data_IF_272666932516
#
_entry.id   IF_272666932516
#
_cell.length_a   1.000
_cell.length_b   1.000
_cell.length_c   1.000
_cell.angle_alpha   90.00
_cell.angle_beta   90.00
_cell.angle_gamma   90.00
#
_symmetry.space_group_name_H-M   'P 1'
#
loop_
_entity.id
_entity.type
_entity.pdbx_description
1 polymer ?
#
# COMPACT_ATOMS: atom_id res chain seq x y z
N UNK A 1 -50.82 -4.28 3.45
CA UNK A 1 -50.28 -5.36 2.68
C UNK A 1 -49.45 -5.73 2.05
N UNK A 2 -47.81 -5.29 2.37
CA UNK A 2 -46.94 -5.50 1.43
C UNK A 2 -45.58 -4.19 1.45
N UNK A 3 -44.83 -4.08 2.60
CA UNK A 3 -43.58 -3.09 2.75
C UNK A 3 -42.59 -3.86 2.75
N UNK A 4 -42.50 -4.83 2.93
CA UNK A 4 -41.34 -5.81 3.67
C UNK A 4 -40.11 -6.03 2.86
N UNK A 5 -40.01 -6.00 1.93
CA UNK A 5 -39.24 -7.00 0.40
C UNK A 5 -37.71 -5.56 0.19
N UNK A 6 -37.53 -4.79 0.67
CA UNK A 6 -36.53 -3.42 0.30
C UNK A 6 -35.13 -3.35 1.26
N UNK A 7 -35.12 -4.29 2.15
CA UNK A 7 -34.21 -3.71 3.22
C UNK A 7 -33.11 -4.72 3.56
N UNK A 8 -33.13 -6.50 2.68
CA UNK A 8 -32.21 -7.35 2.62
C UNK A 8 -31.07 -7.08 1.66
N UNK A 9 -31.21 -6.64 0.62
CA UNK A 9 -30.13 -6.70 -0.27
C UNK A 9 -29.11 -5.70 -0.24
N UNK A 10 -29.05 -4.63 1.17
CA UNK A 10 -28.51 -3.74 0.95
C UNK A 10 -26.71 -3.96 2.08
N UNK A 11 -26.58 -5.26 2.89
CA UNK A 11 -25.72 -5.32 3.66
C UNK A 11 -24.58 -6.41 2.08
N UNK A 12 -25.23 -7.45 1.88
CA UNK A 12 -24.49 -8.05 0.75
C UNK A 12 -23.84 -7.32 -1.05
N UNK A 13 -24.59 -6.44 -1.19
CA UNK A 13 -23.84 -5.29 -1.82
C UNK A 13 -22.72 -4.38 -1.76
N UNK A 14 -22.61 -4.33 0.06
CA UNK A 14 -21.55 -3.62 0.40
C UNK A 14 -20.12 -4.44 0.61
N UNK A 15 -20.74 -5.77 0.79
CA UNK A 15 -20.06 -6.44 1.11
C UNK A 15 -18.62 -7.16 0.08
N UNK A 16 -19.68 -7.46 -0.99
CA UNK A 16 -19.24 -7.20 -2.30
C UNK A 16 -18.12 -6.31 -2.63
N UNK A 17 -19.23 -4.77 -2.76
CA UNK A 17 -18.19 -3.86 -3.00
C UNK A 17 -16.82 -3.41 -2.14
N UNK A 18 -17.00 -4.06 -0.72
CA UNK A 18 -15.56 -3.98 0.04
C UNK A 18 -14.46 -5.06 -0.87
N UNK A 19 -15.20 -5.71 -1.27
CA UNK A 19 -14.43 -7.28 -1.76
C UNK A 19 -13.41 -6.94 -2.72
N UNK A 20 -14.10 -6.41 -3.88
CA UNK A 20 -13.83 -5.45 -5.25
C UNK A 20 -12.57 -4.78 -4.44
N UNK A 21 -12.87 -3.36 -3.87
CA UNK A 21 -11.76 -2.26 -3.16
C UNK A 21 -10.65 -3.40 -2.76
N UNK A 22 -10.77 -4.15 -2.08
CA UNK A 22 -9.69 -4.95 -1.56
C UNK A 22 -8.69 -5.68 -2.36
N UNK A 23 -9.47 -6.06 -3.43
CA UNK A 23 -8.98 -7.01 -4.37
C UNK A 23 -8.27 -5.96 -5.84
N UNK A 24 -8.94 -5.01 -5.92
CA UNK A 24 -7.83 -4.15 -6.78
C UNK A 24 -7.06 -3.16 -6.08
N UNK A 25 -7.33 -3.10 -5.09
CA UNK A 25 -6.26 -2.24 -4.02
C UNK A 25 -5.03 -2.97 -3.56
N UNK A 26 -5.21 -4.75 -3.57
CA UNK A 26 -4.08 -5.68 -3.26
C UNK A 26 -3.30 -5.41 -4.69
N UNK A 27 -4.05 -5.56 -6.09
CA UNK A 27 -3.27 -6.01 -7.44
C UNK A 27 -2.47 -4.54 -7.61
N UNK A 28 -2.95 -3.53 -6.87
CA UNK A 28 -2.15 -2.24 -7.41
C UNK A 28 -0.56 -2.17 -6.56
N UNK A 29 -0.93 -2.36 -4.85
CA UNK A 29 -0.11 -2.51 -4.16
C UNK A 29 1.46 -3.45 -4.47
N UNK A 30 0.75 -4.68 -4.91
CA UNK A 30 1.10 -5.76 -4.88
C UNK A 30 2.20 -5.31 -6.48
N UNK A 31 1.97 -4.82 -7.56
CA UNK A 31 2.24 -4.28 -8.52
C UNK A 31 1.86 -5.11 -9.85
N UNK A 32 1.04 -5.97 -9.66
CA UNK A 32 0.16 -6.29 -10.66
C UNK A 32 -0.72 -5.20 -11.53
N UNK A 33 -0.82 -4.75 -11.10
CA UNK A 33 -1.44 -3.53 -11.73
C UNK A 33 -0.41 -2.12 -11.49
N UNK A 34 0.38 -2.25 -12.68
CA UNK A 34 1.41 -1.11 -12.78
C UNK A 34 0.76 0.24 -13.07
N UNK A 35 1.71 1.34 -12.17
CA UNK A 35 1.37 2.71 -12.27
C UNK A 35 1.02 2.75 -14.40
N UNK A 36 -0.32 3.87 -14.30
CA UNK A 36 -0.42 4.19 -15.53
C UNK A 36 -1.44 3.23 -16.27
N UNK A 37 -1.27 2.06 -15.48
CA UNK A 37 -2.22 0.79 -16.07
C UNK A 37 -3.85 1.20 -16.64
N UNK A 38 -4.42 1.44 -17.29
CA UNK A 38 -6.17 1.25 -17.74
C UNK A 38 -6.85 0.61 -16.58
N UNK A 39 -8.01 0.97 -16.20
CA UNK A 39 -9.24 0.32 -14.74
C UNK A 39 -10.07 0.35 -15.92
N UNK A 40 -10.52 -0.49 -17.29
CA UNK A 40 -11.87 -0.23 -17.93
C UNK A 40 -12.97 -0.53 -17.15
N UNK A 41 -14.32 -0.11 -17.17
CA UNK A 41 -15.07 -0.34 -16.26
C UNK A 41 -16.32 -1.49 -16.70
N UNK A 42 -16.30 -1.94 -18.03
CA UNK A 42 -16.76 -2.97 -18.55
C UNK A 42 -16.01 -4.20 -18.21
N UNK A 43 -14.88 -4.37 -18.37
CA UNK A 43 -14.17 -5.52 -18.07
C UNK A 43 -14.04 -5.88 -16.65
N UNK A 44 -13.84 -4.71 -15.82
CA UNK A 44 -14.27 -5.30 -14.47
C UNK A 44 -15.37 -5.34 -14.07
N UNK A 45 -15.94 -4.86 -14.89
CA UNK A 45 -17.35 -5.37 -14.38
C UNK A 45 -17.75 -6.40 -14.84
N UNK A 46 -17.70 -7.61 -15.69
CA UNK A 46 -17.60 -8.59 -15.97
C UNK A 46 -16.89 -9.66 -15.19
N UNK A 47 -15.88 -9.43 -15.08
CA UNK A 47 -14.70 -10.06 -14.38
C UNK A 47 -15.32 -10.15 -12.96
N UNK A 48 -15.61 -8.87 -11.94
CA UNK A 48 -16.32 -9.41 -10.50
C UNK A 48 -18.15 -9.98 -10.96
N UNK A 49 -18.35 -10.17 -11.84
CA UNK A 49 -19.98 -10.41 -11.96
C UNK A 49 -20.80 -9.12 -11.24
N UNK A 50 -20.71 -8.12 -11.61
CA UNK A 50 -21.31 -6.62 -10.83
C UNK A 50 -21.83 -5.77 -11.89
N UNK A 51 -22.73 -4.71 -11.68
CA UNK A 51 -22.51 -3.52 -12.68
C UNK A 51 -21.11 -2.45 -12.48
N UNK A 52 -21.70 -2.02 -13.96
CA UNK A 52 -20.69 -1.02 -14.24
C UNK A 52 -20.51 -0.05 -13.21
N UNK A 53 -21.87 0.60 -12.76
CA UNK A 53 -22.13 1.67 -11.51
C UNK A 53 -20.92 1.04 -10.05
N UNK A 54 -21.57 -0.30 -10.06
CA UNK A 54 -20.68 -0.78 -8.54
C UNK A 54 -18.85 -0.35 -8.78
N UNK A 55 -18.32 -0.61 -9.83
CA UNK A 55 -17.35 -0.84 -10.19
C UNK A 55 -16.53 0.52 -10.04
N UNK A 56 -17.38 1.44 -10.81
CA UNK A 56 -17.42 2.99 -10.58
C UNK A 56 -17.24 3.26 -9.33
N UNK A 57 -17.97 2.98 -8.39
CA UNK A 57 -17.89 3.51 -7.01
C UNK A 57 -16.52 3.37 -6.10
N UNK A 58 -16.49 1.48 -6.67
CA UNK A 58 -15.06 1.45 -6.01
C UNK A 58 -13.73 1.96 -6.31
N UNK A 59 -13.34 2.16 -7.80
CA UNK A 59 -12.67 3.28 -8.26
C UNK A 59 -12.80 5.07 -8.23
N UNK A 60 -13.99 5.45 -7.67
CA UNK A 60 -14.22 6.52 -7.03
C UNK A 60 -13.38 6.64 -5.53
N UNK A 61 -13.44 5.50 -4.56
CA UNK A 61 -12.42 5.16 -3.23
C UNK A 61 -11.66 5.44 -3.59
N UNK A 62 -10.54 4.17 -4.80
CA UNK A 62 -9.38 4.28 -5.38
C UNK A 62 -9.04 5.64 -5.25
N UNK A 63 -9.65 6.50 -5.72
CA UNK A 63 -9.11 7.69 -6.80
C UNK A 63 -9.26 8.58 -5.25
N UNK A 64 -9.95 8.26 -4.21
CA UNK A 64 -9.88 9.16 -2.75
C UNK A 64 -8.67 9.04 -2.05
N UNK A 65 -8.05 7.91 -1.90
CA UNK A 65 -6.88 7.11 -1.73
C UNK A 65 -5.73 7.38 -2.38
N UNK A 66 -6.02 8.12 -3.80
CA UNK A 66 -4.67 8.19 -4.75
C UNK A 66 -4.22 7.40 -5.49
N UNK A 67 -4.73 6.09 -5.53
CA UNK A 67 -4.25 4.97 -5.34
C UNK A 67 -4.79 4.96 -7.39
N UNK A 68 -5.84 5.62 -7.72
CA UNK A 68 -6.34 5.34 -8.77
C UNK A 68 -6.74 6.77 -9.53
N UNK A 69 -6.18 7.45 -10.52
CA UNK A 69 -6.57 8.73 -11.08
C UNK A 69 -7.50 8.75 -12.36
N UNK A 70 -8.90 9.30 -11.78
CA UNK A 70 -10.05 9.55 -12.85
C UNK A 70 -9.75 10.62 -13.65
N UNK A 71 -9.49 10.20 -15.32
CA UNK A 71 -9.54 11.29 -16.14
C UNK A 71 -11.05 11.41 -17.15
N UNK A 72 -11.23 12.67 -17.34
CA UNK A 72 -12.52 13.01 -18.46
C UNK A 72 -12.47 12.43 -19.52
N UNK A 73 -12.88 11.75 -20.33
CA UNK A 73 -12.77 11.01 -21.02
C UNK A 73 -12.03 9.75 -21.58
N UNK A 74 -11.21 9.93 -20.34
CA UNK A 74 -9.79 8.70 -20.87
C UNK A 74 -10.11 7.44 -19.68
N UNK A 75 -11.11 7.08 -18.87
CA UNK A 75 -11.15 6.22 -17.92
C UNK A 75 -10.67 6.90 -16.24
N UNK A 76 -10.46 5.31 -15.88
CA UNK A 76 -9.82 5.18 -14.74
C UNK A 76 -8.22 4.41 -15.33
N UNK A 77 -7.24 4.94 -14.29
CA UNK A 77 -5.74 4.63 -14.76
C UNK A 77 -5.59 4.42 -13.22
N UNK A 78 -4.51 3.36 -12.97
CA UNK A 78 -3.56 3.55 -11.96
C UNK A 78 -2.75 4.13 -11.76
N UNK A 79 -2.37 5.19 -10.63
CA UNK A 79 -1.70 6.59 -10.37
C UNK A 79 -0.26 6.07 -11.01
N UNK A 80 0.01 6.93 -11.55
CA UNK A 80 1.63 6.72 -11.92
C UNK A 80 2.36 8.50 -11.48
N UNK A 81 2.98 8.08 -9.84
CA UNK A 81 3.49 9.41 -9.48
C UNK A 81 4.51 9.93 -9.78
N UNK A 82 4.76 11.08 -10.43
CA UNK A 82 5.57 12.01 -10.87
C UNK A 82 7.19 12.20 -10.03
N UNK A 83 8.05 12.42 -10.29
CA UNK A 83 9.42 12.42 -9.34
C UNK A 83 9.16 13.18 -8.65
N UNK A 84 9.27 14.61 -8.72
CA UNK A 84 8.34 15.28 -7.67
C UNK A 84 7.35 15.15 -6.14
N UNK A 85 6.22 14.32 -6.95
CA UNK A 85 5.43 13.35 -6.18
C UNK A 85 5.72 12.23 -5.38
N UNK A 86 6.74 11.91 -6.12
CA UNK A 86 7.70 10.42 -5.26
C UNK A 86 8.03 11.09 -4.16
N UNK A 87 9.34 12.10 -3.84
CA UNK A 87 9.94 12.68 -3.30
C UNK A 87 8.98 13.48 -2.15
N UNK A 88 8.10 13.94 -2.72
CA UNK A 88 7.20 14.45 -1.79
C UNK A 88 6.82 13.53 -0.92
N UNK A 89 5.99 12.11 -1.20
CA UNK A 89 5.74 11.38 -0.37
C UNK A 89 6.40 10.61 0.82
N UNK A 90 7.72 10.51 0.15
CA UNK A 90 9.06 9.64 0.94
C UNK A 90 9.20 11.20 2.58
N UNK A 91 9.52 11.93 1.44
CA UNK A 91 9.56 13.40 2.76
C UNK A 91 8.47 13.34 3.77
N UNK A 92 7.23 13.54 3.52
CA UNK A 92 6.09 13.95 4.16
C UNK A 92 5.81 12.62 5.01
N UNK A 93 6.72 11.04 4.59
CA UNK A 93 6.78 9.45 5.26
C UNK A 93 7.43 9.79 6.78
N UNK A 94 8.51 10.60 6.27
CA UNK A 94 10.03 10.49 7.00
C UNK A 94 9.75 11.54 8.13
N UNK A 95 8.69 12.99 8.00
CA UNK A 95 8.35 14.04 9.03
C UNK A 95 7.12 13.27 10.01
N UNK A 96 6.62 12.48 9.76
CA UNK A 96 5.09 12.20 10.25
C UNK A 96 6.07 10.99 11.16
N UNK A 97 6.51 9.95 10.94
CA UNK A 97 6.69 9.19 11.07
C UNK A 97 8.21 9.01 12.25
N UNK A 98 8.83 10.09 12.09
CA UNK A 98 10.05 10.39 13.02
C UNK A 98 9.09 11.21 14.18
N UNK A 99 8.58 12.17 13.89
CA UNK A 99 7.96 13.24 14.45
C UNK A 99 6.38 11.90 15.72
N UNK A 100 6.18 10.79 15.52
CA UNK A 100 5.28 9.85 15.88
C UNK A 100 6.40 8.91 16.89
N UNK A 101 7.62 9.17 16.76
CA UNK A 101 8.50 8.05 17.85
C UNK A 101 8.51 8.18 18.97
N UNK A 102 8.21 9.42 19.67
CA UNK A 102 8.41 9.18 21.36
C UNK A 102 7.00 8.79 21.81
N UNK A 103 6.21 9.04 20.93
CA UNK A 103 5.05 8.36 21.18
C UNK A 103 5.08 6.88 20.96
N UNK A 104 5.63 6.36 20.08
CA UNK A 104 5.81 5.26 19.47
C UNK A 104 6.96 4.02 21.06
N UNK A 105 7.66 4.85 21.09
CA UNK A 105 8.62 4.72 22.43
C UNK A 105 8.05 4.44 24.18
N UNK A 106 7.55 5.25 24.26
CA UNK A 106 6.47 5.57 25.44
C UNK A 106 5.64 4.08 25.54
N UNK A 107 5.16 3.66 24.71
CA UNK A 107 4.34 2.61 24.55
C UNK A 107 4.23 1.61 24.01
N UNK A 108 5.20 1.52 24.04
CA UNK A 108 6.40 0.13 23.05
C UNK A 108 6.49 -1.14 24.34
N UNK A 109 6.09 -2.01 23.90
CA UNK A 109 5.89 -2.88 24.94
C UNK A 109 6.11 -4.50 24.40
N UNK A 110 6.70 -5.63 24.95
CA UNK A 110 7.09 -6.71 24.11
C UNK A 110 6.78 -7.26 23.25
N UNK A 111 5.23 -7.28 23.29
CA UNK A 111 4.58 -8.11 22.32
C UNK A 111 4.33 -7.24 21.10
N UNK A 112 4.66 -6.05 21.26
CA UNK A 112 4.72 -5.39 20.11
C UNK A 112 6.14 -5.57 18.75
N UNK A 113 7.21 -5.53 20.16
CA UNK A 113 8.56 -6.26 19.85
C UNK A 113 8.49 -6.89 18.32
N UNK A 114 7.71 -8.03 19.46
CA UNK A 114 7.44 -9.83 18.69
C UNK A 114 6.86 -9.39 17.56
N UNK A 115 5.68 -9.02 17.01
CA UNK A 115 4.91 -8.87 15.81
C UNK A 115 5.66 -8.07 15.32
N UNK A 116 6.39 -6.88 15.12
CA UNK A 116 7.37 -6.23 14.17
C UNK A 116 8.36 -7.18 13.83
N UNK A 117 9.34 -7.83 14.84
CA UNK A 117 9.81 -9.19 14.50
C UNK A 117 9.46 -9.99 13.41
N UNK A 118 7.68 -10.27 13.38
CA UNK A 118 7.56 -11.43 12.72
C UNK A 118 7.39 -10.99 11.20
N UNK A 119 6.63 -9.55 11.10
CA UNK A 119 6.48 -9.24 9.82
C UNK A 119 7.79 -9.06 9.05
N UNK A 120 9.17 -8.77 9.79
CA UNK A 120 10.14 -8.28 9.14
C UNK A 120 11.10 -9.81 9.01
N UNK A 121 10.66 -10.96 9.35
CA UNK A 121 10.80 -12.52 8.91
C UNK A 121 10.20 -12.76 7.58
N UNK A 122 8.55 -12.25 7.62
CA UNK A 122 7.98 -12.47 6.12
C UNK A 122 8.52 -11.68 5.29
N UNK A 123 9.15 -10.59 5.33
CA UNK A 123 9.53 -9.37 4.72
C UNK A 123 10.69 -10.52 3.88
N UNK A 124 11.87 -10.67 4.92
CA UNK A 124 13.02 -11.36 4.50
C UNK A 124 12.45 -13.15 3.92
N UNK A 125 11.64 -13.43 3.90
CA UNK A 125 11.25 -14.75 3.24
C UNK A 125 10.83 -14.40 2.19
N UNK A 126 9.82 -13.54 2.03
CA UNK A 126 9.40 -13.01 0.54
C UNK A 126 10.54 -12.47 -0.30
N UNK A 127 11.91 -11.94 0.54
CA UNK A 127 13.03 -11.29 -0.31
C UNK A 127 13.46 -12.61 -0.86
N UNK A 128 14.08 -13.86 -0.19
CA UNK A 128 14.64 -14.84 -0.40
C UNK A 128 13.96 -16.09 -1.44
N UNK A 129 12.45 -15.91 -1.18
CA UNK A 129 11.80 -16.56 -2.16
C UNK A 129 11.72 -15.69 -3.67
N UNK A 130 12.37 -14.34 -3.85
CA UNK A 130 11.83 -13.36 -4.80
C UNK A 130 10.87 -13.06 -5.37
N UNK A 131 9.66 -13.27 -3.95
CA UNK A 131 8.57 -12.35 -3.85
C UNK A 131 8.50 -11.12 -3.97
N UNK A 132 8.72 -10.15 -4.87
CA UNK A 132 9.06 -8.75 -5.09
C UNK A 132 7.45 -7.72 -4.12
N UNK A 133 6.11 -8.64 -4.78
CA UNK A 133 5.18 -7.67 -3.91
C UNK A 133 4.91 -8.28 -2.56
N UNK A 134 4.96 -9.30 -2.11
CA UNK A 134 4.87 -9.68 -0.95
C UNK A 134 6.04 -9.10 0.18
N UNK A 135 7.65 -8.99 -0.34
CA UNK A 135 8.27 -7.77 0.24
C UNK A 135 7.65 -6.70 0.80
N UNK A 136 7.56 -6.07 -0.35
CA UNK A 136 7.09 -4.63 -0.23
C UNK A 136 5.49 -4.62 0.46
N UNK A 137 4.61 -5.44 0.69
CA UNK A 137 3.73 -5.38 1.27
C UNK A 137 4.42 -5.48 2.92
N UNK A 138 5.13 -6.39 3.06
CA UNK A 138 5.22 -6.94 4.37
C UNK A 138 6.39 -5.38 4.33
N UNK A 139 7.41 -4.65 4.34
CA UNK A 139 7.36 -3.66 4.55
C UNK A 139 6.34 -2.60 4.84
N UNK A 140 5.98 -2.08 3.91
CA UNK A 140 4.36 -1.14 4.58
C UNK A 140 4.19 -1.80 5.86
N UNK A 141 3.89 -2.80 6.03
CA UNK A 141 3.04 -3.50 7.28
C UNK A 141 3.87 -3.22 8.35
N UNK A 142 4.86 -3.36 7.96
CA UNK A 142 5.96 -2.77 9.12
C UNK A 142 5.91 -1.48 9.51
N UNK A 143 5.74 -0.54 8.68
CA UNK A 143 5.57 1.01 9.14
C UNK A 143 4.80 1.46 9.51
N UNK A 144 3.24 0.37 9.38
CA UNK A 144 2.21 0.96 9.90
C UNK A 144 1.95 0.49 10.87
N UNK A 145 2.42 -0.66 11.40
CA UNK A 145 2.42 -1.50 12.82
C UNK A 145 3.48 -0.41 13.77
N UNK A 146 4.70 -0.03 12.97
CA UNK A 146 5.42 0.51 14.32
C UNK A 146 4.73 1.72 14.75
N UNK A 147 3.96 2.42 13.96
CA UNK A 147 3.59 3.87 13.55
C UNK A 147 1.86 3.74 15.02
N UNK A 148 1.24 2.39 14.27
CA UNK A 148 0.37 2.13 14.99
C UNK A 148 0.35 1.96 16.72
N UNK A 149 1.54 1.76 17.23
CA UNK A 149 2.05 1.45 18.59
C UNK A 149 1.53 2.88 19.35
N UNK A 150 2.20 3.89 19.06
CA UNK A 150 1.81 5.25 19.66
C UNK A 150 0.04 5.55 20.18
N UNK A 151 -0.75 4.59 19.26
CA UNK A 151 -2.27 4.34 19.69
C UNK A 151 -3.07 5.87 19.26
N UNK A 152 -2.23 6.37 18.12
CA UNK A 152 -2.90 7.63 17.15
C UNK A 152 -3.32 7.17 15.69
N UNK A 153 -4.70 6.78 15.99
CA UNK A 153 -4.99 6.02 15.08
C UNK A 153 -5.23 7.43 13.68
N UNK A 154 -5.49 8.54 13.87
CA UNK A 154 -5.51 9.86 12.91
C UNK A 154 -4.12 9.86 12.14
N UNK A 155 -3.02 9.65 12.89
CA UNK A 155 -1.39 9.50 12.67
C UNK A 155 -1.70 8.24 11.98
N UNK A 156 -1.82 6.79 12.37
CA UNK A 156 -1.83 5.66 11.76
C UNK A 156 -2.41 5.47 10.20
N UNK A 157 -3.71 6.24 10.13
CA UNK A 157 -4.31 6.16 9.03
C UNK A 157 -3.97 7.11 7.85
N UNK A 158 -3.00 8.36 8.34
CA UNK A 158 -2.26 8.90 7.12
C UNK A 158 -0.39 8.12 6.51
N UNK A 159 -0.42 7.36 7.69
CA UNK A 159 0.59 6.85 7.76
C UNK A 159 0.65 5.38 6.40
N UNK A 160 -0.59 4.97 7.02
CA UNK A 160 -1.32 3.77 5.94
C UNK A 160 -1.59 4.51 4.35
N UNK A 161 -2.48 5.48 4.17
CA UNK A 161 -2.33 5.87 2.80
C UNK A 161 -1.45 6.10 2.18
N UNK A 162 0.15 7.12 3.40
CA UNK A 162 1.39 7.09 2.41
C UNK A 162 2.15 6.10 1.91
N UNK A 163 1.94 4.65 2.88
CA UNK A 163 2.76 3.86 2.36
C UNK A 163 1.96 3.03 1.51
N UNK A 164 0.71 2.79 1.28
CA UNK A 164 0.37 2.34 -0.48
C UNK A 164 0.69 3.25 -1.14
N UNK A 165 0.45 4.62 -1.33
CA UNK A 165 1.44 5.68 -2.03
C UNK A 165 2.40 5.55 -2.75
N UNK A 166 3.56 5.05 -1.61
CA UNK A 166 5.16 4.62 -1.66
C UNK A 166 4.97 3.57 -2.31
N UNK A 167 4.23 2.17 -2.33
CA UNK A 167 4.03 1.03 -2.75
C UNK A 167 4.48 1.95 -4.50
N UNK A 168 3.47 2.63 -4.50
CA UNK A 168 3.24 3.12 -6.12
C UNK A 168 4.88 3.65 -6.65
N UNK A 169 5.10 4.58 -5.60
CA UNK A 169 6.52 5.48 -6.49
C UNK A 169 7.68 4.18 -6.55
N UNK A 170 7.55 2.98 -5.61
CA UNK A 170 8.37 1.50 -5.75
C UNK A 170 8.49 1.11 -7.45
N UNK A 171 6.94 0.53 -7.89
CA UNK A 171 6.22 0.53 -8.70
C UNK A 171 6.88 1.24 -9.69
N UNK A 172 6.70 2.48 -9.93
CA UNK A 172 6.98 3.64 -10.99
C UNK A 172 8.62 3.33 -11.42
N UNK A 173 8.97 3.28 -10.54
CA UNK A 173 10.49 4.36 -10.40
C UNK A 173 11.61 3.16 -9.93
N UNK A 174 11.43 2.13 -9.34
CA UNK A 174 12.09 1.01 -8.55
C UNK A 174 12.91 0.23 -9.50
N UNK A 175 14.26 0.18 -9.18
CA UNK A 175 14.86 -0.82 -10.45
C UNK A 175 14.08 -2.68 -10.24
N UNK A 176 13.96 -3.12 -10.95
CA UNK A 176 13.64 -4.45 -11.02
C UNK A 176 14.28 -5.62 -10.32
N UNK A 177 15.54 -5.27 -9.14
CA UNK A 177 16.30 -6.42 -8.51
C UNK A 177 16.99 -5.68 -7.43
N UNK A 178 16.14 -4.46 -6.83
CA UNK A 178 16.29 -3.40 -5.93
C UNK A 178 15.27 -2.88 -5.30
N UNK A 179 14.46 -3.60 -5.07
CA UNK A 179 13.10 -3.14 -5.11
C UNK A 179 13.34 -3.57 -2.84
N UNK A 180 13.08 -1.83 -3.19
CA UNK A 180 12.66 -2.15 -1.53
C UNK A 180 13.90 -1.42 -0.41
N UNK A 181 13.18 -1.64 0.69
CA UNK A 181 13.95 -1.54 2.12
C UNK A 181 14.86 -2.70 2.22
N UNK A 182 15.98 -2.48 2.80
CA UNK A 182 16.79 -3.50 3.01
C UNK A 182 16.12 -3.73 4.56
N UNK A 183 16.00 -5.24 4.63
CA UNK A 183 15.21 -6.39 5.93
C UNK A 183 16.19 -5.88 7.30
N UNK A 184 17.61 -5.08 7.21
CA UNK A 184 18.22 -4.78 7.53
C UNK A 184 18.56 -3.99 8.68
N UNK A 185 17.83 -2.78 8.05
CA UNK A 185 17.14 -1.48 8.39
C UNK A 185 16.03 -2.14 8.96
N UNK A 186 15.51 -2.53 9.02
CA UNK A 186 14.57 -2.64 9.93
C UNK A 186 14.60 -2.99 11.35
N UNK A 187 15.36 -4.60 10.97
CA UNK A 187 16.21 -4.99 12.13
C UNK A 187 16.79 -4.12 13.12
N UNK A 188 17.71 -2.84 12.38
CA UNK A 188 17.89 -2.15 13.32
C UNK A 188 17.14 -0.88 13.93
N UNK A 189 15.92 -0.52 13.33
CA UNK A 189 15.17 -0.15 13.66
C UNK A 189 14.59 -0.54 14.88
N UNK A 190 14.15 -1.68 14.88
CA UNK A 190 13.80 -2.58 15.98
C UNK A 190 14.72 -2.95 17.30
N UNK A 191 16.00 -2.66 16.53
CA UNK A 191 16.94 -2.92 18.41
C UNK A 191 16.87 -1.79 18.83
N UNK A 192 16.89 -0.28 18.10
CA UNK A 192 17.14 1.07 18.65
C UNK A 192 15.96 1.17 19.46
N UNK A 193 14.41 0.66 18.92
CA UNK A 193 13.41 0.68 19.59
C UNK A 193 13.33 0.44 20.85
N UNK A 194 13.90 -1.31 21.18
CA UNK A 194 13.81 -1.87 21.89
C UNK A 194 14.77 -0.81 23.27
N UNK A 195 15.64 -1.18 23.14
CA UNK A 195 16.88 0.29 23.60
C UNK A 195 16.31 1.70 24.13
N UNK A 196 15.23 1.76 23.55
CA UNK A 196 14.20 3.35 23.91
C UNK A 196 15.38 4.74 23.10
N UNK A 197 16.40 3.85 22.14
CA UNK A 197 17.37 4.92 22.12
C UNK A 197 16.32 6.24 20.99
N UNK A 198 16.02 7.16 21.40
CA UNK A 198 14.86 7.85 19.94
C UNK A 198 15.35 8.75 19.15
N UNK A 199 16.71 9.16 19.29
CA UNK A 199 17.84 10.23 18.79
C UNK A 199 18.34 9.09 18.05
N UNK A 200 18.99 7.76 17.93
CA UNK A 200 19.69 7.01 17.08
C UNK A 200 18.11 6.43 16.33
N UNK A 201 16.98 6.01 16.81
CA UNK A 201 16.33 5.44 15.78
C UNK A 201 15.41 6.79 15.06
N UNK A 202 15.31 7.93 15.09
CA UNK A 202 14.80 8.91 14.08
C UNK A 202 15.64 9.00 13.03
N UNK A 203 17.32 9.12 13.30
CA UNK A 203 17.94 8.96 12.53
C UNK A 203 17.88 8.36 11.53
N UNK A 204 18.55 6.97 11.92
CA UNK A 204 18.28 6.23 11.36
C UNK A 204 17.17 5.55 10.61
N UNK A 205 15.79 5.78 10.75
CA UNK A 205 14.61 6.13 10.08
C UNK A 205 14.26 6.72 9.11
N UNK A 206 15.03 8.10 9.25
CA UNK A 206 15.27 9.29 8.26
C UNK A 206 16.52 8.83 6.91
N UNK A 207 17.56 8.02 7.68
CA UNK A 207 18.14 7.40 6.72
C UNK A 207 17.61 6.37 5.61
N UNK A 208 16.65 5.83 6.41
CA UNK A 208 16.17 4.68 5.28
C UNK A 208 14.79 5.05 4.51
N UNK A 209 14.21 5.99 4.62
CA UNK A 209 13.99 6.50 3.52
C UNK A 209 14.55 7.54 2.81
N UNK A 210 15.38 7.98 2.72
CA UNK A 210 16.73 8.51 2.01
C UNK A 210 17.30 7.57 1.09
N UNK A 211 17.73 6.01 1.38
CA UNK A 211 18.06 4.80 0.61
C UNK A 211 17.08 4.38 -0.24
N UNK A 212 15.52 4.28 0.51
CA UNK A 212 14.75 3.88 -0.56
C UNK A 212 14.70 4.90 -1.60
N UNK A 213 14.94 6.54 -1.55
CA UNK A 213 14.58 7.69 -2.61
C UNK A 213 15.66 7.28 -3.19
N UNK A 214 17.10 7.55 -2.82
CA UNK A 214 18.15 7.44 -3.47
C UNK A 214 18.08 5.85 -4.66
N UNK A 215 17.75 4.80 -4.52
CA UNK A 215 17.30 3.63 -4.86
C UNK A 215 16.55 3.69 -6.01
N UNK A 216 15.82 4.94 -6.20
CA UNK A 216 14.77 4.87 -7.34
C UNK A 216 15.27 5.70 -8.41
N UNK A 217 14.73 4.72 -9.79
CA UNK A 217 15.33 5.11 -11.15
C UNK A 217 14.85 5.85 -11.82
N UNK A 218 14.48 7.46 -11.84
CA UNK A 218 13.47 8.13 -12.74
C UNK A 218 13.81 8.55 -13.97
N UNK A 219 14.20 7.81 -14.63
CA UNK A 219 14.89 7.65 -16.08
C UNK A 219 14.49 6.53 -17.05
N UNK A 220 13.36 6.04 -16.89
CA UNK A 220 12.33 5.25 -17.14
C UNK A 220 11.43 5.22 -18.15
N UNK A 221 11.56 5.29 -19.38
CA UNK A 221 10.27 4.67 -20.36
C UNK A 221 9.68 3.39 -20.13
N UNK A 222 8.42 3.70 -20.10
CA UNK A 222 6.95 2.40 -20.79
C UNK A 222 7.36 1.62 -19.65
N UNK A 223 5.96 1.21 -19.50
CA UNK A 223 5.55 -0.36 -18.87
C UNK A 223 3.91 -1.05 -19.88
N UNK A 224 5.08 -2.37 -19.40
CA UNK A 224 4.09 -3.06 -20.27
C UNK A 224 2.56 -3.23 -19.77
N UNK A 225 1.45 -3.25 -20.63
CA UNK A 225 -0.14 -3.20 -19.62
C UNK A 225 -0.70 -5.04 -19.29
N UNK A 226 -1.30 -5.25 -18.08
CA UNK A 226 -1.56 -6.11 -17.51
C UNK A 226 -3.06 -6.76 -18.18
N UNK A 227 -3.17 -8.32 -18.23
CA UNK A 227 -4.25 -8.95 -18.89
C UNK A 227 -4.71 -9.53 -17.32
N UNK A 228 -5.94 -8.75 -17.39
CA UNK A 228 -6.91 -8.38 -16.11
C UNK A 228 -8.10 -10.15 -16.02
N UNK A 229 -8.24 -10.63 -16.90
CA UNK A 229 -9.08 -11.78 -17.09
C UNK A 229 -8.33 -12.41 -16.20
N UNK A 230 -6.73 -12.64 -16.77
CA UNK A 230 -6.25 -13.79 -15.73
C UNK A 230 -5.32 -13.21 -14.11
N UNK A 231 -5.22 -12.17 -13.73
CA UNK A 231 -5.11 -11.36 -12.37
C UNK A 231 -6.42 -11.64 -11.79
N UNK A 232 -7.46 -11.84 -12.02
CA UNK A 232 -8.49 -11.71 -11.10
C UNK A 232 -9.37 -13.32 -11.67
N UNK A 233 -8.81 -14.25 -12.42
CA UNK A 233 -9.55 -15.47 -12.70
C UNK A 233 -10.17 -16.18 -11.42
N UNK A 234 -9.59 -16.06 -9.97
CA UNK A 234 -10.03 -16.31 -9.10
C UNK A 234 -11.68 -16.20 -8.19
N UNK A 235 -11.90 -14.50 -8.92
CA UNK A 235 -13.33 -14.13 -8.52
C UNK A 235 -14.14 -14.34 -9.36
N UNK A 236 -14.57 -15.28 -10.36
CA UNK A 236 -15.43 -15.58 -11.15
C UNK A 236 -16.67 -16.58 -10.26
N UNK A 237 -16.24 -17.25 -9.38
CA UNK A 237 -16.84 -18.29 -8.55
C UNK A 237 -17.30 -18.51 -7.26
N UNK A 238 -17.69 -16.79 -6.56
CA UNK A 238 -17.90 -16.71 -5.71
C UNK A 238 -19.29 -16.08 -5.87
#
# INVERSE_FOLDING_TARGET
>A
MNNEHRLEAAPALQDKDESIYQALMTAIVEHQLPPGSKLPEEALAEVFAVSRTGIRKVLQRLAAVQLVTLTPKRGAHVTSPSVEESQAIFRTRALLEVANLPDVIARCQPPHLAALENIIQREQQAHEAHDGPAAIRHSADFHIQLQAISGNPVLTEMVTRLSQRSSLVIAAWGAPWRQGCRCDDHQQLVGLLRDKALQPLSEALMHHFDHIVASLCFERDGVSLPDFSRLFAGHKES
#
